data_IF_690751676876
#
_entry.id   IF_690751676876
#
_cell.length_a   1.000
_cell.length_b   1.000
_cell.length_c   1.000
_cell.angle_alpha   90.00
_cell.angle_beta   90.00
_cell.angle_gamma   90.00
#
_symmetry.space_group_name_H-M   'P 1'
#
loop_
_entity.id
_entity.type
_entity.pdbx_description
1 polymer ?
#
# COMPACT_ATOMS: atom_id res chain seq x y z
N UNK A 1 -15.78 -97.00 -25.64
CA UNK A 1 -14.44 -98.09 -25.88
C UNK A 1 -13.82 -96.75 -26.30
N UNK A 2 -12.54 -96.55 -25.43
CA UNK A 2 -11.07 -96.43 -25.66
C UNK A 2 -11.52 -94.39 -25.02
N UNK A 3 -11.15 -94.02 -24.31
CA UNK A 3 -9.07 -94.12 -23.44
C UNK A 3 -8.96 -92.87 -24.14
N UNK A 4 -8.19 -91.59 -24.07
CA UNK A 4 -7.09 -91.40 -23.66
C UNK A 4 -6.79 -89.84 -22.86
N UNK A 5 -5.68 -89.46 -22.42
CA UNK A 5 -5.54 -88.46 -21.40
C UNK A 5 -4.80 -87.41 -21.84
N UNK A 6 -4.57 -86.72 -21.31
CA UNK A 6 -3.82 -85.44 -20.72
C UNK A 6 -3.19 -84.31 -21.64
N UNK A 7 -2.77 -83.53 -20.97
CA UNK A 7 -3.25 -82.32 -19.80
C UNK A 7 -3.17 -80.96 -20.11
N UNK A 8 -3.51 -80.49 -18.55
CA UNK A 8 -3.58 -79.02 -18.33
C UNK A 8 -2.08 -78.17 -18.65
N UNK A 9 -2.09 -76.84 -19.50
CA UNK A 9 -1.40 -76.00 -19.05
C UNK A 9 -2.14 -74.84 -18.84
N UNK A 10 -1.33 -73.92 -17.89
CA UNK A 10 -2.40 -72.27 -17.17
C UNK A 10 -2.17 -71.19 -17.76
N UNK A 11 -3.26 -70.37 -17.60
CA UNK A 11 -3.44 -69.03 -17.99
C UNK A 11 -2.47 -67.88 -18.00
N UNK A 12 -1.85 -67.40 -18.67
CA UNK A 12 -0.95 -66.19 -18.86
C UNK A 12 -1.80 -65.25 -18.60
N UNK A 13 -1.92 -64.54 -17.95
CA UNK A 13 -2.23 -63.14 -17.21
C UNK A 13 -1.64 -61.63 -18.05
N UNK A 14 -2.54 -60.95 -19.37
CA UNK A 14 -2.57 -59.93 -19.96
C UNK A 14 -2.40 -58.81 -18.84
N UNK A 15 -1.06 -58.16 -18.72
CA UNK A 15 -0.99 -57.22 -18.10
C UNK A 15 -1.34 -55.48 -18.74
N UNK A 16 -2.37 -55.07 -18.81
CA UNK A 16 -2.39 -53.97 -19.24
C UNK A 16 -1.53 -52.64 -18.74
N UNK A 17 -0.76 -52.24 -19.46
CA UNK A 17 -0.08 -51.23 -19.94
C UNK A 17 -0.60 -49.71 -19.68
N UNK A 18 -0.46 -49.38 -19.02
CA UNK A 18 -1.32 -47.44 -18.96
C UNK A 18 -0.21 -46.95 -19.54
N UNK A 19 -0.51 -46.28 -20.50
CA UNK A 19 0.76 -45.37 -21.27
C UNK A 19 -0.20 -43.60 -20.27
N UNK A 20 1.36 -44.01 -19.63
CA UNK A 20 1.48 -42.18 -18.94
C UNK A 20 1.93 -41.18 -19.61
N UNK A 21 1.23 -40.55 -20.50
CA UNK A 21 1.42 -39.43 -20.72
C UNK A 21 2.30 -38.25 -20.15
N UNK A 22 3.34 -38.82 -19.96
CA UNK A 22 4.12 -37.12 -19.24
C UNK A 22 4.36 -36.12 -20.08
N UNK A 23 3.46 -35.36 -19.80
CA UNK A 23 4.14 -34.02 -20.46
C UNK A 23 4.70 -33.43 -19.87
N UNK A 24 5.66 -33.25 -20.48
CA UNK A 24 6.79 -32.46 -20.15
C UNK A 24 7.09 -30.40 -20.37
N UNK A 25 6.22 -30.44 -19.46
CA UNK A 25 6.35 -28.87 -19.31
C UNK A 25 7.95 -28.90 -19.53
N UNK A 26 8.07 -27.73 -20.54
CA UNK A 26 9.71 -27.36 -20.56
C UNK A 26 9.47 -26.09 -19.61
N UNK A 27 10.93 -26.20 -19.05
CA UNK A 27 11.28 -25.44 -18.12
C UNK A 27 11.24 -23.80 -18.74
N UNK A 28 10.27 -23.06 -17.90
CA UNK A 28 10.49 -21.63 -18.70
C UNK A 28 11.69 -21.14 -18.56
N UNK A 29 12.58 -20.78 -19.39
CA UNK A 29 13.76 -20.29 -19.66
C UNK A 29 14.35 -19.59 -18.15
N UNK A 30 15.02 -19.44 -17.26
CA UNK A 30 15.73 -18.84 -16.57
C UNK A 30 15.54 -17.63 -15.71
N UNK A 31 14.28 -17.27 -15.51
CA UNK A 31 14.41 -16.50 -13.91
C UNK A 31 15.39 -17.07 -12.56
N UNK A 32 16.27 -16.64 -12.88
CA UNK A 32 16.95 -16.92 -11.37
C UNK A 32 16.31 -16.19 -10.36
N UNK A 33 15.67 -17.10 -9.48
CA UNK A 33 15.72 -16.01 -8.51
C UNK A 33 16.78 -14.37 -7.95
N UNK A 34 16.07 -13.97 -7.92
CA UNK A 34 17.15 -12.92 -7.39
C UNK A 34 17.65 -12.91 -6.35
N UNK A 35 18.83 -12.73 -6.60
CA UNK A 35 20.09 -12.79 -5.57
C UNK A 35 19.56 -11.90 -3.93
N UNK A 36 19.20 -12.37 -3.25
CA UNK A 36 18.94 -12.32 -1.78
C UNK A 36 19.78 -10.94 -1.94
N UNK A 37 18.79 -9.57 -1.98
CA UNK A 37 19.40 -8.29 -1.14
C UNK A 37 20.55 -7.99 -0.26
N UNK A 38 20.69 -7.10 0.55
CA UNK A 38 21.42 -7.16 2.16
C UNK A 38 20.52 -7.47 3.11
N UNK A 39 20.72 -8.01 4.03
CA UNK A 39 19.53 -7.48 5.49
C UNK A 39 19.90 -6.38 6.08
N UNK A 40 19.13 -5.55 6.24
CA UNK A 40 20.00 -4.03 6.74
C UNK A 40 18.07 -4.23 7.95
N UNK A 41 19.01 -3.81 9.13
CA UNK A 41 17.97 -3.31 10.58
C UNK A 41 18.07 -1.66 10.54
N UNK A 42 17.17 -1.18 10.91
CA UNK A 42 16.64 0.07 11.23
C UNK A 42 16.44 0.25 12.80
N UNK A 43 16.75 1.64 13.08
CA UNK A 43 16.73 2.07 14.41
C UNK A 43 15.70 3.67 14.13
N UNK A 44 14.11 3.08 14.24
CA UNK A 44 13.44 4.24 13.69
C UNK A 44 12.29 4.99 14.70
N UNK A 45 13.49 4.36 16.27
CA UNK A 45 12.68 5.34 17.58
C UNK A 45 13.00 6.65 17.66
N UNK A 46 11.96 7.35 17.70
CA UNK A 46 12.03 8.89 18.11
C UNK A 46 12.00 8.66 19.57
N UNK A 47 12.57 9.68 20.27
CA UNK A 47 12.35 10.47 21.98
C UNK A 47 11.45 11.35 21.94
N UNK A 48 10.53 11.05 22.57
CA UNK A 48 9.04 11.49 23.21
C UNK A 48 9.95 13.14 24.60
N UNK A 49 8.75 13.76 24.32
CA UNK A 49 8.39 14.28 25.51
C UNK A 49 8.75 13.98 26.73
N UNK A 50 9.26 14.33 27.82
CA UNK A 50 9.62 13.98 29.29
C UNK A 50 8.32 13.69 29.82
N UNK A 51 7.58 12.75 30.70
CA UNK A 51 6.63 12.68 31.64
C UNK A 51 6.89 14.32 32.35
N UNK A 52 5.56 14.32 32.92
CA UNK A 52 5.65 15.79 33.78
C UNK A 52 6.30 15.27 35.16
N UNK A 53 7.56 16.77 35.18
CA UNK A 53 8.31 16.23 36.43
C UNK A 53 10.05 15.37 35.88
N UNK A 54 10.12 14.92 34.88
CA UNK A 54 11.39 14.08 34.52
C UNK A 54 12.03 15.05 33.47
N UNK A 55 13.18 15.15 33.51
CA UNK A 55 14.25 16.32 32.59
C UNK A 55 14.03 14.99 31.40
N UNK A 56 14.40 15.97 30.48
CA UNK A 56 14.29 15.34 28.72
C UNK A 56 15.89 14.64 28.46
N UNK A 57 15.84 13.65 28.08
CA UNK A 57 16.41 13.13 27.73
C UNK A 57 16.43 12.38 26.16
N UNK A 58 17.33 12.43 25.50
CA UNK A 58 17.25 11.52 23.98
C UNK A 58 17.48 10.62 24.28
N UNK A 59 16.71 9.73 23.91
CA UNK A 59 16.74 7.94 24.39
C UNK A 59 17.22 7.32 23.11
N UNK A 60 16.76 7.65 22.03
CA UNK A 60 17.47 7.89 20.59
C UNK A 60 18.73 7.74 20.75
N UNK A 61 19.62 8.67 20.67
CA UNK A 61 20.94 9.17 20.66
C UNK A 61 21.98 8.62 21.73
N UNK A 62 21.11 8.30 23.14
CA UNK A 62 21.63 7.27 23.86
C UNK A 62 21.59 5.64 23.90
N UNK A 63 20.77 5.04 23.15
CA UNK A 63 20.92 3.71 23.27
C UNK A 63 22.33 3.34 22.11
N UNK A 64 23.34 2.37 22.59
CA UNK A 64 24.61 1.83 22.22
C UNK A 64 24.09 0.69 21.53
N UNK A 65 24.42 -0.13 20.01
CA UNK A 65 24.00 -1.08 19.48
C UNK A 65 25.25 -2.00 19.37
N UNK A 66 26.60 -1.41 19.82
CA UNK A 66 28.12 -2.13 20.01
C UNK A 66 28.23 -2.00 18.50
N UNK A 67 28.88 -3.33 18.12
CA UNK A 67 28.72 -3.80 16.96
C UNK A 67 27.88 -4.60 15.93
N UNK A 68 27.07 -4.27 16.20
CA UNK A 68 25.63 -4.77 15.48
C UNK A 68 25.20 -3.44 14.57
N UNK A 69 25.30 -4.25 12.88
CA UNK A 69 24.69 -3.03 11.88
C UNK A 69 23.58 -2.78 11.82
N UNK A 70 23.19 -1.87 12.54
CA UNK A 70 22.07 -1.14 13.31
C UNK A 70 22.04 0.11 12.70
N UNK A 71 21.21 0.65 11.35
CA UNK A 71 21.30 1.27 10.59
C UNK A 71 20.35 2.64 11.09
N UNK A 72 20.57 3.97 10.92
CA UNK A 72 19.82 5.38 12.09
C UNK A 72 19.20 5.82 10.98
N UNK A 73 19.80 5.66 9.16
CA UNK A 73 18.74 6.83 8.23
C UNK A 73 17.83 6.79 7.91
N UNK A 74 16.79 6.35 8.93
CA UNK A 74 15.41 5.79 8.01
C UNK A 74 14.44 7.13 9.18
N UNK A 75 13.49 7.94 8.29
CA UNK A 75 12.98 8.94 9.00
C UNK A 75 11.32 8.70 8.92
N UNK A 76 10.83 8.95 10.09
CA UNK A 76 8.98 8.63 9.80
C UNK A 76 8.36 9.76 9.79
N UNK A 77 7.48 10.21 8.78
CA UNK A 77 7.10 11.75 8.66
C UNK A 77 6.00 11.16 9.00
N UNK A 78 4.97 11.84 9.85
CA UNK A 78 3.93 11.60 10.64
C UNK A 78 3.04 12.86 9.75
N UNK A 79 1.75 11.89 9.50
CA UNK A 79 0.37 13.13 9.40
C UNK A 79 0.53 14.03 10.13
N UNK A 80 0.42 14.43 11.23
CA UNK A 80 0.06 15.52 11.90
C UNK A 80 1.66 16.54 11.76
N UNK A 81 2.53 15.89 10.79
CA UNK A 81 3.50 17.53 11.09
C UNK A 81 3.76 17.05 9.31
N UNK A 82 3.70 16.04 8.99
CA UNK A 82 4.06 16.48 7.35
C UNK A 82 3.01 16.68 6.58
N UNK A 83 3.40 17.92 5.62
CA UNK A 83 2.35 18.47 5.00
C UNK A 83 0.65 18.65 5.36
N UNK A 84 0.04 19.12 4.86
CA UNK A 84 -1.86 18.72 4.77
C UNK A 84 -2.47 18.00 4.57
N UNK A 85 -1.92 16.81 5.46
CA UNK A 85 -3.01 15.25 5.17
C UNK A 85 -4.87 15.89 5.22
N UNK A 86 -5.50 15.14 4.00
CA UNK A 86 -7.13 15.95 4.04
C UNK A 86 -7.84 15.16 4.53
N UNK A 87 -7.43 14.99 6.18
CA UNK A 87 -8.40 13.76 6.75
C UNK A 87 -9.83 13.53 6.90
N UNK A 88 -10.76 14.83 6.26
CA UNK A 88 -12.12 14.51 6.17
C UNK A 88 -12.17 14.12 5.15
N UNK A 89 -11.15 14.15 3.91
CA UNK A 89 -11.50 13.36 2.67
C UNK A 89 -10.89 14.33 1.47
N UNK A 90 -10.83 13.89 0.07
CA UNK A 90 -10.28 14.52 -1.30
C UNK A 90 -11.19 15.46 -1.72
N UNK A 91 -12.88 15.49 -1.01
CA UNK A 91 -13.04 17.10 -1.68
C UNK A 91 -12.40 18.13 -0.82
N UNK A 92 -12.14 18.28 0.29
CA UNK A 92 -11.55 19.65 0.85
C UNK A 92 -10.16 19.69 0.22
N UNK A 93 -9.49 19.14 -0.67
CA UNK A 93 -8.31 19.24 -1.88
C UNK A 93 -9.07 20.02 -2.70
N UNK A 94 -10.18 19.26 -3.24
CA UNK A 94 -10.75 20.02 -4.76
C UNK A 94 -11.63 20.98 -4.50
N UNK A 95 -12.16 21.32 -3.27
CA UNK A 95 -12.72 22.79 -3.05
C UNK A 95 -11.74 23.89 -2.68
N UNK A 96 -10.53 23.90 -2.70
CA UNK A 96 -10.23 25.02 -2.21
C UNK A 96 -8.37 24.76 -3.42
N UNK A 97 -8.58 25.38 -4.23
CA UNK A 97 -7.17 25.72 -5.51
C UNK A 97 -5.74 26.16 -4.57
N UNK A 98 -5.87 26.44 -3.11
CA UNK A 98 -5.07 26.77 -2.61
C UNK A 98 -4.31 25.51 -1.75
N UNK A 99 -5.05 24.59 -1.89
CA UNK A 99 -4.84 23.24 -0.29
C UNK A 99 -3.60 22.91 -0.99
N UNK A 100 -2.91 22.38 -2.64
CA UNK A 100 -1.99 21.71 -2.74
C UNK A 100 -0.72 22.83 -2.35
N UNK A 101 -1.34 24.17 -2.68
CA UNK A 101 0.32 24.95 -2.64
C UNK A 101 0.68 24.77 -0.64
N UNK A 102 -0.54 24.96 -0.13
CA UNK A 102 0.11 24.95 1.75
C UNK A 102 0.21 23.55 1.95
N UNK A 103 -0.31 22.58 1.40
CA UNK A 103 0.65 21.24 1.54
C UNK A 103 2.23 21.24 1.20
N UNK A 104 2.32 21.89 0.01
CA UNK A 104 3.77 21.71 -0.30
C UNK A 104 4.75 22.10 0.57
N UNK A 105 4.35 23.67 0.98
CA UNK A 105 4.66 24.17 2.10
C UNK A 105 5.32 23.74 3.28
N UNK A 106 4.58 23.19 3.52
CA UNK A 106 4.31 22.53 4.74
C UNK A 106 5.31 21.36 4.68
N UNK A 107 5.29 20.53 3.67
CA UNK A 107 6.21 19.24 3.18
C UNK A 107 7.29 19.62 3.27
N UNK A 108 8.11 20.56 2.48
CA UNK A 108 8.88 21.40 2.23
C UNK A 108 9.68 21.59 3.57
N UNK A 109 9.06 21.89 4.32
CA UNK A 109 9.71 22.47 5.92
C UNK A 109 10.01 20.94 6.81
N UNK A 110 8.72 20.61 6.93
CA UNK A 110 9.17 18.95 7.16
C UNK A 110 10.40 18.27 6.88
N UNK A 111 10.86 18.19 5.40
CA UNK A 111 10.95 17.49 4.79
C UNK A 111 13.24 18.26 5.24
N UNK A 112 12.93 19.49 5.44
CA UNK A 112 14.16 20.23 5.47
C UNK A 112 14.65 20.01 6.68
N UNK A 113 13.57 19.84 7.95
CA UNK A 113 14.18 19.47 8.90
C UNK A 113 14.33 18.50 9.59
N UNK A 114 13.95 16.93 9.23
CA UNK A 114 13.99 15.58 9.03
C UNK A 114 15.41 15.18 8.35
N UNK A 115 15.30 15.68 7.31
CA UNK A 115 16.31 15.75 6.34
C UNK A 115 17.69 16.68 6.10
N UNK A 116 18.28 17.17 6.67
CA UNK A 116 18.92 18.75 6.68
C UNK A 116 19.42 19.14 5.26
N UNK A 117 20.66 17.38 5.28
CA UNK A 117 21.53 17.47 4.31
C UNK A 117 20.87 17.29 2.77
N UNK A 118 20.90 17.64 1.87
CA UNK A 118 20.11 17.76 0.13
C UNK A 118 20.49 16.58 -0.23
N UNK A 119 22.08 15.80 -0.06
CA UNK A 119 22.53 14.60 -0.38
C UNK A 119 22.09 13.51 0.79
N UNK A 120 21.49 13.47 1.51
CA UNK A 120 20.87 12.51 2.44
C UNK A 120 20.41 11.39 2.20
N UNK A 121 21.56 10.25 2.17
CA UNK A 121 20.94 8.94 1.78
C UNK A 121 20.43 8.36 3.03
N UNK A 122 19.23 7.15 2.81
CA UNK A 122 18.07 6.55 3.41
C UNK A 122 17.21 6.44 3.17
N UNK A 123 16.00 6.29 4.14
CA UNK A 123 14.61 6.04 4.14
C UNK A 123 14.16 6.96 4.89
N UNK A 124 12.72 7.04 3.96
CA UNK A 124 11.36 8.20 4.22
C UNK A 124 10.65 7.49 4.24
N UNK A 125 9.61 7.42 5.41
CA UNK A 125 8.39 6.58 5.36
C UNK A 125 7.42 7.88 6.11
N UNK A 126 6.19 7.82 4.69
CA UNK A 126 4.84 9.03 4.50
C UNK A 126 4.23 8.33 5.68
N UNK A 127 4.00 8.78 7.00
CA UNK A 127 2.81 8.22 7.80
C UNK A 127 1.29 8.56 7.62
N UNK A 128 0.59 8.33 6.61
CA UNK A 128 -0.51 8.86 6.65
C UNK A 128 -1.45 7.26 6.63
N UNK A 129 -2.43 7.73 7.52
CA UNK A 129 -3.06 6.90 8.25
C UNK A 129 -4.56 6.82 7.88
N UNK A 130 -5.23 8.20 7.80
CA UNK A 130 -6.29 8.50 8.03
C UNK A 130 -7.35 7.41 6.63
N UNK A 131 -6.91 7.37 5.83
CA UNK A 131 -7.33 6.30 4.71
C UNK A 131 -6.60 6.25 3.90
N UNK A 132 -6.90 5.00 2.74
CA UNK A 132 -5.99 4.78 1.82
C UNK A 132 -6.56 5.14 0.18
N UNK A 133 -5.80 5.55 -0.37
CA UNK A 133 -6.24 6.39 -1.61
C UNK A 133 -6.92 5.63 -2.85
N UNK A 134 -7.70 4.85 -2.44
CA UNK A 134 -8.62 3.99 -3.62
C UNK A 134 -10.07 3.69 -2.71
N UNK A 135 -11.13 4.09 -3.46
CA UNK A 135 -12.46 4.20 -2.85
C UNK A 135 -12.84 2.67 -2.24
N UNK A 136 -12.44 1.74 -3.30
CA UNK A 136 -12.62 0.02 -2.73
C UNK A 136 -11.84 0.08 -1.22
N UNK A 137 -11.03 0.33 -0.96
CA UNK A 137 -10.46 0.66 0.84
C UNK A 137 -10.99 1.91 1.36
N UNK A 138 -11.24 2.60 1.18
CA UNK A 138 -12.41 3.38 2.18
C UNK A 138 -13.32 2.72 3.08
N UNK A 139 -13.43 2.63 3.84
CA UNK A 139 -14.79 2.45 5.17
C UNK A 139 -15.49 3.68 5.09
N UNK A 140 -16.95 3.72 5.49
CA UNK A 140 -17.43 4.97 4.64
C UNK A 140 -18.44 4.18 6.16
N UNK A 141 -18.76 5.33 7.10
CA UNK A 141 -19.57 5.44 8.15
C UNK A 141 -20.59 6.53 8.03
N UNK A 142 -21.68 6.54 7.85
CA UNK A 142 -22.30 7.72 8.08
C UNK A 142 -22.45 8.90 8.97
N UNK A 143 -22.02 9.83 9.05
CA UNK A 143 -22.29 11.17 9.88
C UNK A 143 -22.92 12.01 9.89
N UNK A 144 -23.64 13.11 10.39
CA UNK A 144 -24.23 14.00 10.43
C UNK A 144 -23.27 15.29 10.91
N UNK A 145 -21.93 15.53 10.96
CA UNK A 145 -21.17 16.35 11.03
C UNK A 145 -21.09 17.32 9.76
N UNK A 146 -20.44 18.20 10.02
CA UNK A 146 -19.94 18.93 8.71
C UNK A 146 -18.83 18.43 7.80
N UNK A 147 -18.92 19.18 6.10
CA UNK A 147 -17.81 18.30 5.69
C UNK A 147 -16.68 19.01 5.44
N UNK A 148 -16.07 19.41 7.38
CA UNK A 148 -14.59 19.60 7.45
C UNK A 148 -14.63 18.35 8.76
N UNK A 149 -15.76 17.57 9.38
CA UNK A 149 -15.34 17.13 10.62
C UNK A 149 -14.55 15.21 10.21
N UNK A 150 -13.23 15.56 11.30
CA UNK A 150 -12.54 14.21 10.95
C UNK A 150 -13.56 12.99 11.56
N UNK A 151 -13.75 12.50 10.50
CA UNK A 151 -14.78 11.33 10.74
C UNK A 151 -14.36 10.23 9.58
N UNK A 152 -15.41 9.13 9.56
CA UNK A 152 -15.00 8.20 8.21
C UNK A 152 -16.43 8.42 7.33
N UNK A 153 -16.90 9.31 7.06
CA UNK A 153 -17.97 9.53 5.82
C UNK A 153 -17.45 9.71 4.68
N UNK A 154 -15.97 9.85 4.49
CA UNK A 154 -15.25 10.46 3.43
C UNK A 154 -16.33 10.02 1.73
N UNK A 155 -16.76 9.10 1.56
CA UNK A 155 -17.35 8.70 0.55
C UNK A 155 -18.72 9.50 0.68
N UNK A 156 -19.45 9.88 1.41
CA UNK A 156 -21.04 10.62 1.41
C UNK A 156 -20.45 11.80 0.91
N UNK A 157 -18.95 12.37 2.11
CA UNK A 157 -19.01 13.66 1.29
C UNK A 157 -18.23 14.15 0.29
N UNK A 158 -17.28 12.97 0.14
CA UNK A 158 -17.20 13.15 -1.61
C UNK A 158 -18.23 13.19 -2.44
N UNK A 159 -19.51 12.30 -2.70
CA UNK A 159 -20.63 12.03 -2.87
C UNK A 159 -21.54 13.33 -3.40
N UNK A 160 -21.37 13.88 -1.84
CA UNK A 160 -21.91 15.43 -1.70
C UNK A 160 -21.28 16.47 -2.59
N UNK A 161 -19.82 16.51 -2.91
CA UNK A 161 -18.94 17.28 -3.19
C UNK A 161 -19.20 17.41 -4.47
N UNK A 162 -19.64 15.94 -5.58
CA UNK A 162 -19.51 16.05 -6.95
C UNK A 162 -20.60 16.48 -7.13
N UNK A 163 -22.10 15.71 -6.40
CA UNK A 163 -23.61 16.70 -6.87
C UNK A 163 -23.36 18.04 -6.45
N UNK A 164 -22.99 18.86 -6.01
CA UNK A 164 -22.59 19.76 -5.76
C UNK A 164 -22.22 21.12 -6.59
N UNK A 165 -21.12 20.33 -6.73
CA UNK A 165 -19.73 21.16 -7.49
C UNK A 165 -19.21 20.59 -9.27
N UNK A 166 -19.92 19.38 -9.59
CA UNK A 166 -19.35 18.35 -10.61
C UNK A 166 -21.06 18.49 -10.87
N UNK A 167 -22.40 18.41 -11.10
CA UNK A 167 -23.50 17.47 -11.37
C UNK A 167 -23.82 17.21 -12.33
N UNK A 168 -22.87 18.13 -13.36
CA UNK A 168 -23.05 17.54 -15.34
C UNK A 168 -22.55 16.05 -15.33
N UNK A 169 -21.30 15.97 -14.50
CA UNK A 169 -20.76 14.39 -14.54
C UNK A 169 -21.73 12.98 -14.02
N UNK A 170 -22.82 13.83 -13.26
CA UNK A 170 -23.96 12.55 -13.47
C UNK A 170 -25.30 12.40 -14.42
N UNK A 171 -24.90 13.58 -15.04
CA UNK A 171 -26.51 13.85 -15.64
C UNK A 171 -26.91 12.74 -16.49
N UNK A 172 -27.80 12.22 -16.34
CA UNK A 172 -28.63 10.91 -17.21
C UNK A 172 -28.18 9.62 -16.74
N UNK A 173 -27.30 9.93 -15.74
CA UNK A 173 -26.43 8.53 -15.32
C UNK A 173 -27.63 7.84 -14.51
N UNK A 174 -27.86 6.52 -14.06
CA UNK A 174 -28.56 5.30 -13.27
C UNK A 174 -27.49 5.05 -12.38
N UNK A 175 -27.93 5.00 -11.00
CA UNK A 175 -27.36 5.30 -9.78
C UNK A 175 -26.06 4.68 -9.52
N UNK A 176 -26.28 3.17 -10.37
CA UNK A 176 -25.12 2.37 -10.43
C UNK A 176 -23.98 3.31 -11.11
N UNK A 177 -24.13 3.48 -12.19
CA UNK A 177 -22.58 4.56 -13.58
C UNK A 177 -22.58 5.79 -12.25
N UNK A 178 -23.37 6.14 -11.47
CA UNK A 178 -23.03 7.42 -10.48
C UNK A 178 -22.18 7.34 -9.52
N UNK A 179 -22.34 5.90 -8.98
CA UNK A 179 -21.21 5.64 -7.94
C UNK A 179 -20.04 4.87 -8.48
N UNK A 180 -19.85 4.13 -9.86
CA UNK A 180 -18.93 4.75 -10.79
C UNK A 180 -17.93 5.94 -10.97
N UNK A 181 -18.87 7.02 -11.02
CA UNK A 181 -18.24 8.34 -11.61
C UNK A 181 -17.64 8.42 -9.59
N UNK A 182 -18.03 8.63 -9.24
CA UNK A 182 -17.93 9.05 -7.74
C UNK A 182 -16.40 7.99 -7.31
N UNK A 183 -16.41 6.23 -7.49
CA UNK A 183 -15.19 6.05 -7.02
C UNK A 183 -13.83 6.55 -8.53
N UNK A 184 -14.27 6.68 -9.21
CA UNK A 184 -13.20 7.07 -10.57
C UNK A 184 -12.50 8.27 -10.15
N UNK A 185 -13.39 9.28 -9.93
CA UNK A 185 -13.06 10.64 -9.68
C UNK A 185 -12.34 10.92 -8.29
N UNK A 186 -13.04 10.19 -7.72
CA UNK A 186 -11.97 10.02 -5.95
C UNK A 186 -10.73 9.58 -6.19
N UNK A 187 -10.53 8.38 -7.00
CA UNK A 187 -9.20 7.46 -7.35
C UNK A 187 -8.55 8.84 -7.88
N UNK A 188 -8.51 9.00 -8.31
CA UNK A 188 -8.25 10.41 -9.49
C UNK A 188 -7.93 11.46 -8.68
N UNK A 189 -8.70 11.91 -7.93
CA UNK A 189 -7.76 13.07 -6.67
C UNK A 189 -6.85 12.25 -5.81
N UNK A 190 -7.06 11.23 -5.10
CA UNK A 190 -5.92 10.73 -4.36
C UNK A 190 -5.14 10.02 -4.98
N UNK A 191 -4.89 9.79 -6.16
CA UNK A 191 -3.73 9.59 -6.81
C UNK A 191 -2.70 10.68 -6.53
N UNK A 192 -3.32 11.91 -7.36
CA UNK A 192 -2.85 12.89 -7.62
C UNK A 192 -1.93 13.33 -6.56
N UNK A 193 -3.18 13.41 -5.29
CA UNK A 193 -2.45 13.74 -4.25
C UNK A 193 -0.63 13.13 -3.76
N UNK A 194 -1.18 11.95 -3.29
CA UNK A 194 0.08 10.90 -3.25
C UNK A 194 1.02 11.12 -4.15
N UNK A 195 0.77 11.04 -5.27
CA UNK A 195 1.82 10.97 -6.14
C UNK A 195 2.42 12.43 -6.26
N UNK A 196 1.86 13.50 -6.22
CA UNK A 196 2.66 14.85 -6.22
C UNK A 196 3.36 14.92 -4.69
N UNK A 197 3.01 14.32 -3.68
CA UNK A 197 3.32 14.55 -2.23
C UNK A 197 4.77 13.56 -2.65
N UNK A 198 5.02 12.39 -3.04
CA UNK A 198 5.81 11.77 -3.23
C UNK A 198 6.86 12.18 -3.95
N UNK A 199 6.53 12.84 -5.29
CA UNK A 199 7.49 13.00 -6.55
C UNK A 199 8.10 14.54 -5.60
N UNK A 200 7.22 15.37 -4.70
CA UNK A 200 8.15 16.45 -4.39
C UNK A 200 9.22 15.84 -3.31
N UNK A 201 8.68 14.82 -2.51
CA UNK A 201 9.79 13.94 -1.21
C UNK A 201 11.31 13.89 -2.41
N UNK A 202 11.23 13.47 -3.20
CA UNK A 202 11.51 12.52 -4.20
C UNK A 202 12.42 13.74 -4.80
N UNK A 203 12.09 14.71 -5.25
CA UNK A 203 12.73 15.96 -6.01
C UNK A 203 13.90 16.64 -4.80
N UNK A 204 13.11 16.76 -3.40
CA UNK A 204 13.80 17.37 -2.01
C UNK A 204 14.56 16.99 -1.84
N UNK A 205 14.90 15.03 -1.61
CA UNK A 205 15.71 14.27 -1.28
C UNK A 205 15.94 13.30 -2.42
N UNK A 206 16.52 13.05 -3.19
CA UNK A 206 16.58 12.35 -4.37
C UNK A 206 17.56 10.93 -4.33
N UNK A 207 18.14 10.90 -3.18
CA UNK A 207 19.60 9.61 -2.39
C UNK A 207 18.88 9.28 -1.36
N UNK A 208 17.36 9.58 -0.78
CA UNK A 208 17.07 9.24 -0.09
C UNK A 208 15.82 8.00 -0.46
N UNK A 209 15.62 7.13 -0.68
CA UNK A 209 14.20 6.13 -0.71
C UNK A 209 13.13 6.81 -0.16
N UNK A 210 12.01 6.44 -1.01
CA UNK A 210 10.46 7.05 -0.26
C UNK A 210 9.40 6.26 -0.39
N UNK A 211 9.00 5.83 0.64
CA UNK A 211 8.13 5.01 0.86
C UNK A 211 6.69 5.53 1.52
N UNK A 212 5.45 5.39 1.48
CA UNK A 212 3.88 5.17 2.39
C UNK A 212 4.25 4.01 3.48
N UNK A 213 4.36 4.62 4.57
CA UNK A 213 4.18 2.85 5.93
C UNK A 213 2.05 2.73 5.35
N UNK A 214 2.73 1.21 5.98
CA UNK A 214 1.47 0.47 5.67
C UNK A 214 0.84 -0.35 4.84
N UNK A 215 2.16 0.33 3.40
CA UNK A 215 1.65 0.02 1.89
C UNK A 215 2.35 -1.28 1.74
N UNK A 216 1.80 -2.66 1.37
CA UNK A 216 0.18 -2.89 1.11
C UNK A 216 -0.63 -2.98 1.92
N UNK A 217 -2.07 -2.13 2.14
CA UNK A 217 -2.64 -2.08 3.43
C UNK A 217 -3.62 -3.34 3.68
N UNK A 218 -3.38 -4.28 4.57
CA UNK A 218 -3.81 -5.50 5.06
C UNK A 218 -5.42 -5.20 6.43
N UNK A 219 -5.70 -5.98 5.89
CA UNK A 219 -6.73 -6.47 7.14
C UNK A 219 -6.11 -7.31 8.22
N UNK A 220 -6.44 -6.72 9.20
CA UNK A 220 -6.11 -8.30 10.17
C UNK A 220 -6.44 -9.64 9.96
N UNK A 221 -5.55 -10.65 9.76
CA UNK A 221 -5.96 -11.63 9.73
C UNK A 221 -6.21 -12.44 8.32
N UNK A 222 -6.29 -11.15 7.21
CA UNK A 222 -6.56 -11.80 5.75
C UNK A 222 -5.52 -12.89 5.26
N UNK A 223 -4.15 -13.00 5.63
CA UNK A 223 -2.84 -13.73 5.34
C UNK A 223 -3.87 -15.44 6.57
N UNK A 224 -4.45 -15.62 6.69
CA UNK A 224 -4.28 -16.83 7.48
C UNK A 224 -5.71 -17.89 6.69
N UNK A 225 -5.77 -16.78 5.40
CA UNK A 225 -7.09 -17.44 4.48
C UNK A 225 -6.89 -17.59 2.87
N UNK A 226 -6.49 -18.52 2.28
CA UNK A 226 -6.31 -18.51 0.81
C UNK A 226 -6.81 -17.13 0.42
N UNK A 227 -8.38 -17.72 0.46
CA UNK A 227 -9.47 -17.30 -0.59
C UNK A 227 -9.07 -15.58 0.07
N UNK A 228 -9.65 -15.02 1.31
CA UNK A 228 -8.98 -13.71 1.37
C UNK A 228 -7.55 -13.17 0.71
N UNK A 229 -6.51 -13.88 0.85
CA UNK A 229 -5.48 -13.55 0.30
C UNK A 229 -5.11 -13.18 -1.31
N UNK A 230 -6.31 -14.06 -2.41
CA UNK A 230 -6.26 -14.17 -3.37
C UNK A 230 -7.07 -12.74 -3.74
N UNK A 231 -8.33 -12.41 -2.98
CA UNK A 231 -9.07 -11.33 -3.21
C UNK A 231 -8.57 -10.14 -3.08
N UNK A 232 -7.71 -9.94 -1.53
CA UNK A 232 -6.38 -9.18 -1.67
C UNK A 232 -5.55 -8.80 -2.87
N UNK A 233 -4.89 -9.90 -3.01
CA UNK A 233 -4.19 -9.39 -4.46
C UNK A 233 -4.83 -8.83 -4.99
N UNK A 234 -5.58 -9.42 -5.75
CA UNK A 234 -6.18 -8.93 -7.05
C UNK A 234 -6.57 -7.50 -6.96
N UNK A 235 -7.13 -6.94 -5.82
CA UNK A 235 -7.58 -5.72 -5.33
C UNK A 235 -6.26 -4.76 -5.40
N UNK A 236 -5.39 -5.06 -4.62
CA UNK A 236 -4.27 -4.21 -4.60
C UNK A 236 -3.52 -3.92 -5.95
N UNK A 237 -3.78 -5.13 -6.64
CA UNK A 237 -3.81 -5.18 -8.28
C UNK A 237 -3.81 -3.67 -9.42
N UNK A 238 -5.59 -4.01 -8.59
CA UNK A 238 -6.30 -3.14 -9.69
C UNK A 238 -6.57 -1.56 -9.16
N UNK A 239 -6.27 -1.14 -7.50
CA UNK A 239 -6.18 -0.04 -6.91
C UNK A 239 -4.98 0.55 -7.10
N UNK A 240 -3.89 0.09 -6.64
CA UNK A 240 -2.53 0.82 -5.77
C UNK A 240 -1.66 0.21 -6.27
N UNK A 241 -1.06 -0.41 -7.93
CA UNK A 241 -0.07 -0.75 -8.75
C UNK A 241 0.41 0.25 -9.04
N UNK A 242 -0.23 1.70 -8.84
CA UNK A 242 0.40 3.28 -10.03
C UNK A 242 0.90 3.18 -7.78
N UNK A 243 0.92 3.33 -7.09
CA UNK A 243 1.05 4.19 -5.82
C UNK A 243 2.66 2.72 -5.63
N UNK A 244 2.96 1.89 -5.86
CA UNK A 244 3.68 0.60 -6.14
C UNK A 244 4.93 0.90 -6.80
N UNK A 245 4.28 1.48 -7.91
CA UNK A 245 5.92 1.49 -9.56
C UNK A 245 6.56 2.75 -8.84
N UNK A 246 5.15 3.99 -8.09
CA UNK A 246 6.36 5.15 -8.02
C UNK A 246 7.08 5.20 -6.51
N UNK A 247 6.58 4.10 -5.32
CA UNK A 247 7.73 3.84 -4.58
C UNK A 247 8.69 3.34 -4.43
N UNK A 248 10.03 4.00 -3.71
CA UNK A 248 11.46 3.32 -3.85
C UNK A 248 11.45 2.18 -2.75
N UNK A 249 10.52 2.58 -1.54
CA UNK A 249 10.65 1.33 -0.87
C UNK A 249 8.91 0.92 -0.58
N UNK A 250 8.62 -0.44 0.11
CA UNK A 250 7.45 -0.88 0.56
C UNK A 250 7.83 -1.78 1.82
#
# INVERSE_FOLDING_TARGET
>A
MVSLLRPFRPIARLAWAAALTCGLAAPALGQTAPTPGEFKVYWAVASGNPAPGERWRDWTASIQFGEAPIHRNIQVFYEWNTGIFPAAGMHVVEMDENYMTRHMDRLRRTVAEQFPDPNAEGYGALDYEGFTPAWDFIINVPSNQGPLAHDLDIKDDWRDFIREYRPHLLTGLTAELQEQVFAQTFNESARRFFLETLAECKRLRPNVKWGYYLYPPRRYYDYLRADRLAAWRDRHRRELTWLYDAMDVF
#
